data_IF_059203236409
#
_entry.id   IF_059203236409
#
_cell.length_a   1.000
_cell.length_b   1.000
_cell.length_c   1.000
_cell.angle_alpha   90.00
_cell.angle_beta   90.00
_cell.angle_gamma   90.00
#
_symmetry.space_group_name_H-M   'P 1'
#
loop_
_entity.id
_entity.type
_entity.pdbx_description
1 polymer ?
#
# COMPACT_ATOMS: atom_id res chain seq x y z
N UNK A 1 -22.56 4.98 1.79
CA UNK A 1 -22.32 6.69 2.79
C UNK A 1 -21.17 6.41 3.86
N UNK A 2 -20.22 8.19 3.77
CA UNK A 2 -19.32 7.93 4.70
C UNK A 2 -19.91 9.11 5.90
N UNK A 3 -19.15 8.65 7.04
CA UNK A 3 -19.83 9.80 8.24
C UNK A 3 -18.22 10.61 8.63
N UNK A 4 -18.15 11.72 8.04
CA UNK A 4 -17.09 12.59 8.74
C UNK A 4 -17.61 13.38 10.10
N UNK A 5 -17.17 11.89 11.15
CA UNK A 5 -18.27 12.98 12.92
C UNK A 5 -17.23 14.02 13.01
N UNK A 6 -16.17 14.41 13.02
CA UNK A 6 -15.37 15.47 13.33
C UNK A 6 -16.16 16.92 12.51
N UNK A 7 -16.60 16.62 11.01
CA UNK A 7 -17.32 17.63 10.65
C UNK A 7 -18.57 17.80 10.21
N UNK A 8 -19.29 17.11 10.89
CA UNK A 8 -20.63 16.64 10.94
C UNK A 8 -21.28 16.53 9.69
N UNK A 9 -20.65 15.88 8.94
CA UNK A 9 -21.16 15.47 7.19
C UNK A 9 -21.06 13.85 7.05
N UNK A 10 -22.40 13.67 5.88
CA UNK A 10 -22.24 12.48 5.40
C UNK A 10 -21.94 12.75 3.86
N UNK A 11 -21.14 12.17 3.64
CA UNK A 11 -20.71 12.00 1.96
C UNK A 11 -21.27 10.72 1.13
N UNK A 12 -21.49 10.63 -0.03
CA UNK A 12 -21.59 9.72 -0.80
C UNK A 12 -20.51 9.38 -1.33
N UNK A 13 -20.29 8.16 -1.99
CA UNK A 13 -19.18 7.60 -2.70
C UNK A 13 -18.58 8.71 -3.81
N UNK A 14 -19.04 9.62 -4.51
CA UNK A 14 -18.92 10.61 -5.51
C UNK A 14 -18.17 11.85 -4.45
N UNK A 15 -18.99 12.26 -3.49
CA UNK A 15 -18.94 13.22 -2.61
C UNK A 15 -17.46 12.92 -2.19
N UNK A 16 -17.15 11.76 -1.49
CA UNK A 16 -15.62 11.17 -0.87
C UNK A 16 -14.82 11.34 -1.97
N UNK A 17 -14.78 10.96 -3.42
CA UNK A 17 -14.16 11.12 -4.24
C UNK A 17 -13.65 12.53 -4.40
N UNK A 18 -14.66 13.73 -4.55
CA UNK A 18 -14.62 15.03 -5.16
C UNK A 18 -13.76 15.58 -3.62
N UNK A 19 -14.11 15.02 -2.41
CA UNK A 19 -13.35 15.07 -1.11
C UNK A 19 -11.91 14.98 -1.51
N UNK A 20 -10.99 13.80 -1.47
CA UNK A 20 -9.77 13.48 -1.62
C UNK A 20 -8.94 14.29 -3.50
N UNK A 21 -10.03 14.69 -4.07
CA UNK A 21 -9.61 15.76 -5.22
C UNK A 21 -9.33 16.80 -4.78
N UNK A 22 -10.34 17.09 -3.69
CA UNK A 22 -9.78 18.84 -3.39
C UNK A 22 -8.27 18.19 -2.60
N UNK A 23 -8.29 17.31 -1.40
CA UNK A 23 -7.22 17.25 -0.89
C UNK A 23 -5.79 17.13 -1.47
N UNK A 24 -6.03 16.65 -2.93
CA UNK A 24 -4.88 16.39 -3.60
C UNK A 24 -4.57 17.99 -4.60
N UNK A 25 -5.56 18.82 -4.49
CA UNK A 25 -4.43 19.79 -5.21
C UNK A 25 -4.10 20.92 -3.86
N UNK A 26 -4.56 20.55 -2.48
CA UNK A 26 -4.56 21.87 -1.22
C UNK A 26 -3.12 21.05 -0.64
N UNK A 27 -2.83 19.38 -0.50
CA UNK A 27 -2.13 18.86 -0.12
C UNK A 27 -0.63 18.26 -0.79
N UNK A 28 0.07 18.30 -0.65
CA UNK A 28 1.46 17.05 -1.11
C UNK A 28 1.26 15.90 -0.56
N UNK A 29 -0.16 15.40 -1.53
CA UNK A 29 -0.42 13.84 -1.22
C UNK A 29 -0.18 13.11 -1.80
N UNK A 30 0.54 12.04 -1.73
CA UNK A 30 1.62 11.19 -2.91
C UNK A 30 0.85 10.19 -2.79
N UNK A 31 0.15 9.32 -2.04
CA UNK A 31 -0.38 8.02 -1.54
C UNK A 31 -1.84 8.22 -0.22
N UNK A 32 -2.72 7.91 -0.73
CA UNK A 32 -3.61 7.43 -0.24
C UNK A 32 -3.99 5.74 0.50
N UNK A 33 -4.58 5.21 1.42
CA UNK A 33 -4.65 3.91 1.43
C UNK A 33 -5.68 3.84 2.68
N UNK A 34 -6.88 2.53 1.42
CA UNK A 34 -7.77 2.68 1.82
C UNK A 34 -8.68 3.83 1.59
N UNK A 35 -9.00 4.51 0.88
CA UNK A 35 -9.98 6.24 0.87
C UNK A 35 -11.24 5.42 0.82
N UNK A 36 -11.55 4.06 0.76
CA UNK A 36 -12.84 3.88 0.44
C UNK A 36 -13.29 2.27 1.27
N UNK A 37 -14.37 2.32 1.82
CA UNK A 37 -15.00 1.09 2.28
C UNK A 37 -14.12 -0.42 0.99
N UNK A 38 -14.01 -1.68 2.11
CA UNK A 38 -13.08 -2.38 0.90
C UNK A 38 -14.74 -2.84 0.24
N UNK A 39 -15.71 -3.13 0.35
CA UNK A 39 -17.04 -3.26 -1.06
C UNK A 39 -16.75 -2.20 -1.74
N UNK A 40 -16.42 -0.81 -1.37
CA UNK A 40 -16.86 0.56 -2.51
C UNK A 40 -16.03 0.26 -3.76
N UNK A 41 -15.84 -0.78 -4.32
CA UNK A 41 -14.98 -0.87 -5.73
C UNK A 41 -15.23 0.21 -6.52
N UNK A 42 -16.36 0.58 -6.28
CA UNK A 42 -17.05 2.51 -7.64
C UNK A 42 -16.08 3.21 -7.34
N UNK A 43 -15.87 3.55 -5.90
CA UNK A 43 -15.01 4.87 -5.35
C UNK A 43 -13.96 4.69 -5.84
N UNK A 44 -13.14 3.28 -5.57
CA UNK A 44 -11.76 3.18 -6.37
C UNK A 44 -11.58 3.32 -7.32
N UNK A 45 -12.71 2.91 -8.45
CA UNK A 45 -12.58 3.02 -9.84
C UNK A 45 -12.82 4.43 -9.81
N UNK A 46 -13.41 5.20 -9.61
CA UNK A 46 -13.45 6.71 -9.75
C UNK A 46 -12.56 7.69 -9.52
N UNK A 47 -11.67 7.03 -7.97
CA UNK A 47 -10.83 8.17 -7.90
C UNK A 47 -9.63 7.16 -8.47
N UNK A 48 -9.51 6.14 -9.28
CA UNK A 48 -8.27 5.98 -9.81
C UNK A 48 -8.43 6.33 -11.24
N UNK A 49 -9.14 6.63 -11.61
CA UNK A 49 -9.71 6.97 -13.58
C UNK A 49 -9.29 8.51 -12.61
N UNK A 50 -9.60 9.37 -12.23
CA UNK A 50 -9.44 10.85 -12.02
C UNK A 50 -8.30 11.37 -11.52
N UNK A 51 -7.33 10.68 -10.70
CA UNK A 51 -6.28 10.64 -10.28
C UNK A 51 -5.19 9.98 -9.99
N UNK A 52 -5.04 8.44 -10.23
CA UNK A 52 -4.63 7.48 -9.98
C UNK A 52 -3.08 7.97 -11.00
N UNK A 53 -3.15 8.82 -12.16
CA UNK A 53 -1.74 9.00 -12.28
C UNK A 53 -1.12 9.97 -12.17
N UNK A 54 -1.20 10.75 -10.70
CA UNK A 54 -0.89 11.55 -9.93
C UNK A 54 -0.57 11.32 -8.60
N UNK A 55 -1.45 9.94 -7.79
CA UNK A 55 -1.35 9.54 -6.39
C UNK A 55 -1.27 8.10 -6.68
N UNK A 56 -0.59 7.70 -5.59
CA UNK A 56 -0.73 6.05 -5.33
C UNK A 56 -2.13 6.23 -4.59
N UNK A 57 -2.78 4.99 -5.36
CA UNK A 57 -4.37 4.54 -4.10
C UNK A 57 -4.40 2.96 -3.42
N UNK A 58 -3.65 2.62 -2.70
CA UNK A 58 -3.53 1.80 -2.07
C UNK A 58 -4.54 0.59 -1.54
N UNK A 59 -5.08 -0.23 -1.97
CA UNK A 59 -5.87 -1.30 -1.34
C UNK A 59 -4.97 -2.16 -0.30
N UNK A 60 -5.73 -1.92 1.15
CA UNK A 60 -5.00 -2.84 2.19
C UNK A 60 -6.62 -4.03 1.99
N UNK A 61 -7.61 -3.39 3.16
CA UNK A 61 -8.92 -4.19 2.73
C UNK A 61 -9.73 -4.37 2.00
N UNK A 62 -9.33 -3.47 0.52
CA UNK A 62 -9.86 -3.98 -0.47
C UNK A 62 -9.17 -5.47 -1.41
N UNK A 63 -7.65 -5.28 -0.74
CA UNK A 63 -7.19 -6.77 -1.55
C UNK A 63 -7.07 -8.17 -0.90
N UNK A 64 -6.62 -7.67 0.63
CA UNK A 64 -6.24 -8.53 1.82
C UNK A 64 -5.35 -9.61 1.22
N UNK A 65 -4.41 -9.33 0.46
CA UNK A 65 -3.10 -10.11 -0.01
C UNK A 65 -3.46 -11.28 -0.97
N UNK A 66 -5.05 -10.77 -1.53
CA UNK A 66 -5.62 -11.96 -2.10
C UNK A 66 -5.63 -12.08 -3.64
N UNK A 67 -5.16 -13.27 -4.17
CA UNK A 67 -4.62 -13.03 -5.82
C UNK A 67 -6.37 -12.41 -6.79
N UNK A 68 -7.68 -13.45 -6.18
CA UNK A 68 -8.88 -13.47 -6.70
C UNK A 68 -9.31 -11.91 -6.68
N UNK A 69 -8.99 -11.35 -5.36
CA UNK A 69 -9.81 -9.83 -5.20
C UNK A 69 -8.65 -9.11 -6.00
N UNK A 70 -7.10 -9.54 -5.73
CA UNK A 70 -6.49 -8.48 -6.74
C UNK A 70 -7.05 -8.62 -8.19
N UNK A 71 -6.84 -9.87 -8.69
CA UNK A 71 -7.52 -9.79 -10.19
C UNK A 71 -8.85 -8.75 -10.73
N UNK A 72 -9.67 -9.27 -9.47
CA UNK A 72 -10.85 -8.13 -9.69
C UNK A 72 -10.62 -6.83 -9.39
N UNK A 73 -9.74 -6.40 -8.55
CA UNK A 73 -9.34 -4.61 -8.98
C UNK A 73 -8.58 -4.66 -10.38
N UNK A 74 -7.79 -5.38 -10.83
CA UNK A 74 -7.24 -4.76 -12.10
C UNK A 74 -7.92 -4.77 -12.89
N UNK A 75 -8.99 -5.98 -13.20
CA UNK A 75 -9.95 -5.63 -14.48
C UNK A 75 -10.83 -4.69 -14.28
N UNK A 76 -11.17 -4.45 -13.08
CA UNK A 76 -12.26 -3.09 -13.05
C UNK A 76 -11.27 -1.58 -13.02
N UNK A 77 -9.91 -1.76 -12.37
CA UNK A 77 -9.09 -0.53 -12.53
C UNK A 77 -9.05 -0.04 -11.68
N UNK A 78 -9.63 -0.67 -10.42
CA UNK A 78 -9.78 0.08 -8.82
C UNK A 78 -8.40 0.06 -7.68
N UNK A 79 -7.72 1.00 -7.58
CA UNK A 79 -6.52 1.09 -7.24
C UNK A 79 -5.56 0.76 -8.49
N UNK A 80 -3.81 1.37 -7.64
CA UNK A 80 -2.63 1.45 -8.85
C UNK A 80 -1.69 0.77 -7.63
N UNK A 81 -2.01 0.57 -6.61
CA UNK A 81 -1.29 0.10 -5.57
C UNK A 81 -2.08 -1.40 -4.48
N UNK A 82 -1.26 -1.74 -4.26
CA UNK A 82 -1.55 -3.67 -3.14
C UNK A 82 -0.99 -3.27 -1.83
N UNK A 83 -1.17 -3.03 -0.67
CA UNK A 83 -0.78 -3.59 0.53
C UNK A 83 -0.83 -4.68 0.70
N UNK A 84 0.92 -5.18 1.07
CA UNK A 84 1.13 -6.90 1.78
C UNK A 84 1.27 -6.89 2.69
N UNK A 85 0.78 -7.94 3.46
CA UNK A 85 0.66 -8.68 4.43
C UNK A 85 0.95 -9.71 4.37
N UNK A 86 2.14 -11.14 4.79
CA UNK A 86 2.32 -11.82 4.67
C UNK A 86 1.52 -12.86 5.62
N UNK A 87 1.12 -12.48 6.31
CA UNK A 87 0.18 -13.55 7.62
C UNK A 87 -1.19 -13.27 7.16
N UNK A 88 -1.90 -12.17 6.20
CA UNK A 88 -3.20 -12.01 5.96
C UNK A 88 -3.72 -13.38 4.84
N UNK A 89 -2.65 -13.91 3.79
CA UNK A 89 -3.02 -14.45 3.26
C UNK A 89 -2.41 -15.83 3.92
N UNK A 90 -1.43 -16.02 4.28
CA UNK A 90 -0.59 -17.53 5.47
C UNK A 90 0.27 -17.53 4.97
N UNK A 91 0.68 -17.41 3.28
CA UNK A 91 1.94 -18.20 3.19
C UNK A 91 2.76 -17.68 2.31
N UNK A 92 4.11 -17.23 2.04
CA UNK A 92 4.80 -16.91 1.15
C UNK A 92 4.91 -16.46 0.27
N UNK A 93 4.78 -18.23 -0.65
CA UNK A 93 4.02 -18.40 -1.96
C UNK A 93 2.92 -17.78 -2.36
N UNK A 94 2.24 -17.89 -1.81
CA UNK A 94 0.31 -16.87 -2.52
C UNK A 94 0.96 -15.49 -2.30
N UNK A 95 1.77 -14.73 -0.92
CA UNK A 95 2.65 -13.44 -1.40
C UNK A 95 2.83 -13.27 -2.22
N UNK A 96 4.16 -14.16 -2.75
CA UNK A 96 4.77 -13.95 -4.19
C UNK A 96 4.05 -13.76 -5.45
N UNK A 97 2.88 -15.12 -5.09
CA UNK A 97 1.97 -14.76 -5.97
C UNK A 97 1.13 -13.00 -6.19
N UNK A 98 0.94 -13.01 -5.42
CA UNK A 98 -0.09 -11.69 -5.23
C UNK A 98 0.85 -10.44 -5.80
N UNK A 99 2.30 -10.15 -5.57
CA UNK A 99 2.92 -9.26 -6.06
C UNK A 99 3.36 -9.46 -7.40
N UNK A 100 4.11 -10.95 -7.61
CA UNK A 100 3.96 -10.93 -9.13
C UNK A 100 2.84 -10.46 -10.00
N UNK A 101 1.53 -10.56 -9.78
CA UNK A 101 0.00 -10.43 -10.34
C UNK A 101 0.20 -8.68 -10.75
N UNK A 102 0.58 -8.19 -8.99
CA UNK A 102 0.50 -6.97 -9.05
C UNK A 102 1.49 -5.91 -9.98
N UNK A 103 2.88 -6.14 -10.12
CA UNK A 103 3.69 -5.76 -10.64
C UNK A 103 3.28 -5.95 -12.79
N UNK A 104 3.06 -7.78 -12.74
CA UNK A 104 2.43 -7.60 -14.04
C UNK A 104 1.48 -6.61 -14.45
N UNK A 105 0.45 -5.67 -13.52
CA UNK A 105 -0.78 -5.37 -13.91
C UNK A 105 0.30 -3.91 -13.82
N UNK A 106 1.38 -3.67 -13.77
CA UNK A 106 1.86 -1.94 -12.91
C UNK A 106 1.79 -1.37 -12.08
N UNK A 107 1.44 -2.55 -10.94
CA UNK A 107 0.88 -1.80 -9.65
C UNK A 107 2.24 -2.21 -8.65
N UNK A 108 2.06 -0.77 -7.65
CA UNK A 108 3.21 -0.70 -6.89
C UNK A 108 2.84 -1.99 -5.83
N UNK A 109 3.67 -2.13 -5.24
CA UNK A 109 2.98 -2.92 -3.83
C UNK A 109 3.99 -2.09 -2.03
N UNK A 110 3.35 -2.05 -1.41
CA UNK A 110 3.90 -1.42 0.32
C UNK A 110 3.98 -3.00 1.04
N UNK A 111 4.66 -3.52 1.85
CA UNK A 111 4.87 -4.41 1.77
C UNK A 111 4.26 -3.51 3.74
N UNK A 112 3.57 -4.46 4.29
CA UNK A 112 3.56 -3.80 5.50
C UNK A 112 3.44 -5.01 7.11
N UNK A 113 3.83 -4.43 7.77
CA UNK A 113 3.60 -4.96 9.34
C UNK A 113 1.99 -5.00 9.79
N UNK A 114 1.81 -5.79 11.01
CA UNK A 114 0.10 -5.38 11.45
C UNK A 114 0.22 -4.53 12.52
N UNK A 115 -0.74 -4.50 13.39
CA UNK A 115 -0.92 -3.64 14.52
C UNK A 115 -0.47 -4.61 15.67
N UNK A 116 -0.09 -5.59 15.96
CA UNK A 116 0.82 -6.80 16.79
C UNK A 116 1.75 -7.42 15.60
N UNK A 117 2.97 -6.81 16.51
CA UNK A 117 4.34 -7.30 16.10
C UNK A 117 5.18 -7.73 16.97
N UNK A 118 5.97 -8.51 16.55
CA UNK A 118 7.40 -9.06 17.20
C UNK A 118 8.20 -7.90 16.73
N UNK A 119 10.07 -8.74 17.20
CA UNK A 119 11.46 -7.95 16.51
C UNK A 119 11.53 -8.54 15.33
N UNK A 120 10.96 -9.87 14.70
CA UNK A 120 10.71 -9.96 13.39
C UNK A 120 11.39 -9.14 12.27
N UNK A 121 12.00 -9.34 11.70
CA UNK A 121 12.82 -8.57 10.47
C UNK A 121 12.75 -9.42 9.25
N UNK A 122 11.81 -10.17 9.56
CA UNK A 122 11.50 -10.98 7.62
C UNK A 122 11.04 -10.25 6.52
N UNK A 123 9.92 -9.18 7.11
CA UNK A 123 9.56 -7.98 5.91
C UNK A 123 10.64 -7.36 5.05
N UNK A 124 11.48 -6.81 6.32
CA UNK A 124 13.05 -6.12 5.36
C UNK A 124 13.52 -6.85 4.55
N UNK A 125 13.49 -7.93 4.45
CA UNK A 125 14.14 -9.26 4.21
C UNK A 125 13.62 -9.49 2.61
N UNK A 126 12.11 -9.55 2.82
CA UNK A 126 11.13 -9.24 1.56
C UNK A 126 10.93 -8.35 0.62
N UNK A 127 11.26 -7.23 1.49
CA UNK A 127 10.94 -6.05 0.59
C UNK A 127 11.54 -5.71 -0.07
N UNK A 128 13.16 -5.64 0.33
CA UNK A 128 14.47 -5.82 -0.86
C UNK A 128 14.74 -6.76 -1.64
N UNK A 129 14.29 -8.09 -1.21
CA UNK A 129 14.67 -9.11 -2.11
C UNK A 129 13.64 -9.45 -3.26
N UNK A 130 12.56 -8.83 -3.26
CA UNK A 130 11.06 -8.82 -3.86
C UNK A 130 11.47 -7.50 -4.99
N UNK A 131 12.11 -6.25 -4.49
CA UNK A 131 12.68 -4.73 -5.63
C UNK A 131 10.92 -4.24 -4.98
N UNK A 132 10.29 -4.47 -3.89
CA UNK A 132 8.96 -3.33 -3.97
C UNK A 132 9.30 -1.86 -3.63
N UNK A 133 10.25 -1.87 -3.22
CA UNK A 133 10.62 -0.15 -2.73
C UNK A 133 10.17 0.46 -1.89
N UNK A 134 9.03 -0.31 -0.97
CA UNK A 134 8.10 0.39 -0.25
C UNK A 134 7.74 -0.53 0.99
N UNK A 135 7.92 0.01 2.19
CA UNK A 135 7.86 -0.81 3.53
C UNK A 135 7.00 0.43 4.24
N UNK A 136 5.50 -0.46 4.69
CA UNK A 136 4.95 0.21 6.06
C UNK A 136 5.42 -0.35 7.01
N UNK A 137 5.87 0.03 8.34
CA UNK A 137 6.29 -0.59 9.46
C UNK A 137 6.40 0.03 10.54
N UNK A 138 5.14 1.39 10.87
CA UNK A 138 5.43 2.03 12.01
C UNK A 138 6.57 3.62 11.75
N UNK A 139 6.64 3.80 13.21
CA UNK A 139 7.27 4.92 13.78
C UNK A 139 8.44 4.67 13.95
N UNK A 140 9.70 5.27 13.75
CA UNK A 140 11.06 5.12 14.57
C UNK A 140 10.66 4.88 16.00
N UNK A 141 10.04 4.24 16.82
CA UNK A 141 9.78 3.99 17.72
C UNK A 141 9.24 2.83 18.22
N UNK A 142 9.39 1.92 19.48
CA UNK A 142 8.91 0.96 19.37
C UNK A 142 9.72 -0.24 18.92
N UNK A 143 10.68 -1.24 19.98
CA UNK A 143 11.38 -2.60 19.35
C UNK A 143 11.13 -3.26 18.23
N UNK A 144 9.87 -3.85 18.41
CA UNK A 144 9.14 -4.23 17.27
C UNK A 144 9.15 -3.61 16.01
N UNK A 145 8.90 -2.28 15.76
CA UNK A 145 9.42 -1.25 14.53
C UNK A 145 10.27 -1.09 14.04
N UNK A 146 11.53 -0.52 15.14
CA UNK A 146 12.74 -0.02 15.43
C UNK A 146 13.80 -1.51 14.29
N UNK A 147 13.27 -2.42 14.78
CA UNK A 147 14.02 -3.30 14.44
C UNK A 147 13.93 -3.69 12.63
N UNK A 148 13.13 -3.46 12.68
CA UNK A 148 12.58 -3.78 10.59
C UNK A 148 13.67 -2.82 9.73
N UNK A 149 13.70 -1.25 10.80
CA UNK A 149 14.54 -0.35 10.07
C UNK A 149 16.18 -0.37 10.45
N UNK A 150 16.57 -1.15 11.23
CA UNK A 150 17.52 -1.10 11.83
C UNK A 150 18.30 -2.59 10.95
N UNK A 151 17.07 -3.53 10.42
CA UNK A 151 17.28 -4.31 9.33
C UNK A 151 17.62 -4.02 7.56
N UNK A 152 17.15 -2.89 7.83
CA UNK A 152 17.82 -2.18 6.46
C UNK A 152 18.72 -1.96 6.17
N UNK A 153 19.26 -1.15 7.43
CA UNK A 153 20.28 -0.50 7.49
C UNK A 153 21.33 -1.99 7.57
N UNK A 154 21.52 -3.01 7.75
CA UNK A 154 22.32 -4.05 7.83
C UNK A 154 22.39 -4.05 6.43
N UNK A 155 21.07 -4.82 5.43
CA UNK A 155 20.74 -5.16 4.28
C UNK A 155 21.36 -4.24 3.28
N UNK A 156 21.55 -2.38 3.43
CA UNK A 156 22.12 -1.97 3.12
C UNK A 156 23.67 -1.99 2.69
N UNK A 157 24.23 -2.04 4.02
CA UNK A 157 25.77 -2.67 4.17
C UNK A 157 25.92 -4.02 3.50
N UNK A 158 25.22 -4.76 3.41
CA UNK A 158 25.15 -6.03 2.92
C UNK A 158 25.41 -5.78 1.07
N UNK A 159 24.83 -5.09 0.87
CA UNK A 159 24.94 -4.68 -0.44
C UNK A 159 25.79 -3.87 -0.93
N UNK A 160 26.05 -3.04 -0.15
CA UNK A 160 27.15 -2.07 -0.51
C UNK A 160 26.95 -1.02 -1.84
N UNK A 161 27.97 -1.06 -2.78
CA UNK A 161 27.36 -0.02 -4.04
C UNK A 161 26.56 -0.68 -5.29
N UNK A 162 25.91 -2.07 -4.18
CA UNK A 162 24.68 -2.39 -4.95
C UNK A 162 23.04 -1.68 -4.84
N UNK A 163 23.41 -1.32 -3.30
CA UNK A 163 22.10 -0.83 -2.74
C UNK A 163 21.90 0.67 -3.71
N UNK A 164 20.35 0.53 -3.86
CA UNK A 164 19.64 1.86 -4.12
C UNK A 164 18.39 1.81 -3.35
N UNK A 165 18.39 2.94 -2.54
CA UNK A 165 16.88 3.89 -2.38
C UNK A 165 16.23 4.51 -4.04
N UNK A 166 14.69 3.71 -3.48
CA UNK A 166 13.94 4.05 -4.62
C UNK A 166 13.64 5.62 -4.45
N UNK A 167 13.74 5.96 -3.64
CA UNK A 167 13.18 7.64 -2.97
C UNK A 167 11.57 7.72 -3.62
N UNK A 168 11.45 8.92 -4.21
CA UNK A 168 10.34 9.06 -4.79
C UNK A 168 10.30 8.11 -6.35
N UNK A 169 10.83 7.76 -6.59
CA UNK A 169 10.59 6.48 -7.93
C UNK A 169 9.89 4.78 -7.54
N UNK A 170 9.77 5.42 -6.18
CA UNK A 170 8.41 4.02 -5.58
C UNK A 170 6.92 4.47 -6.02
N UNK A 171 6.79 5.68 -5.89
CA UNK A 171 5.38 5.80 -6.38
C UNK A 171 4.84 6.15 -7.75
N UNK A 172 4.11 5.56 -8.25
CA UNK A 172 3.77 5.82 -9.33
C UNK A 172 2.53 6.41 -10.07
#
# INVERSE_FOLDING_TARGET
TYELASENRTLSTSEMVAFYQDWLTKYPIVSIEDGFSEDDWAGYEQLTKSSGKKVQIVGDDLFVTNIDRLKTGIERKAGNSILIKLNQIGSVTETIAAIKMANAAKMTCVISHRSGETEDTTISHFVVGLGCGQIKTGSLCRTDRVAKYNELLRIEEQLGKKAVFAGKGAFK
#
